data_IF_940114680159
#
_entry.id   IF_940114680159
#
_cell.length_a   1.000
_cell.length_b   1.000
_cell.length_c   1.000
_cell.angle_alpha   90.00
_cell.angle_beta   90.00
_cell.angle_gamma   90.00
#
_symmetry.space_group_name_H-M   'P 1'
#
loop_
_entity.id
_entity.type
_entity.pdbx_description
1 polymer ?
#
# COMPACT_ATOMS: atom_id res chain seq x y z
N UNK A 1 61.09 24.39 7.53
CA UNK A 1 59.65 25.00 7.70
C UNK A 1 58.82 24.23 6.97
N UNK A 2 57.80 23.28 7.07
CA UNK A 2 57.04 22.40 6.30
C UNK A 2 55.81 23.65 5.90
N UNK A 3 55.72 22.97 4.76
CA UNK A 3 53.90 23.96 4.42
C UNK A 3 53.85 22.78 3.79
N UNK A 4 51.42 22.50 3.98
CA UNK A 4 50.83 22.49 3.60
C UNK A 4 50.09 22.90 2.19
N UNK A 5 50.14 22.28 1.47
CA UNK A 5 48.70 22.93 0.25
C UNK A 5 47.72 21.63 0.55
N UNK A 6 46.67 22.32 0.88
CA UNK A 6 45.22 21.80 1.03
C UNK A 6 44.11 22.39 0.43
N UNK A 7 43.50 21.40 -0.56
CA UNK A 7 42.35 21.29 -1.55
C UNK A 7 41.10 21.07 -1.06
N UNK A 8 40.99 20.31 -0.28
CA UNK A 8 39.48 20.04 0.49
C UNK A 8 38.47 20.97 1.12
N UNK A 9 37.21 20.18 1.43
CA UNK A 9 36.34 21.03 2.29
C UNK A 9 37.00 21.00 3.63
N UNK A 10 36.55 21.54 4.62
CA UNK A 10 36.75 21.97 5.83
C UNK A 10 35.25 22.16 6.50
N UNK A 11 34.66 21.27 7.01
CA UNK A 11 33.48 21.15 8.46
C UNK A 11 34.12 22.27 9.55
N UNK A 12 33.03 23.33 9.65
CA UNK A 12 33.20 24.06 10.91
C UNK A 12 32.46 23.28 12.09
N UNK A 13 32.98 22.65 13.03
CA UNK A 13 32.75 22.36 14.15
C UNK A 13 32.60 23.14 15.61
N UNK A 14 32.02 23.11 16.80
CA UNK A 14 32.01 23.35 17.77
C UNK A 14 32.25 22.37 18.98
N UNK A 15 33.03 22.29 19.77
CA UNK A 15 33.02 21.82 20.80
C UNK A 15 32.17 21.91 21.73
N UNK A 16 31.45 20.61 22.28
CA UNK A 16 30.63 20.38 22.81
C UNK A 16 30.65 20.63 24.45
N UNK A 17 31.98 20.91 24.72
CA UNK A 17 32.69 20.74 26.51
C UNK A 17 32.49 22.61 26.32
N UNK A 18 33.71 23.19 25.37
CA UNK A 18 34.02 24.72 25.91
C UNK A 18 33.82 25.18 25.06
N UNK A 19 33.37 24.74 23.48
CA UNK A 19 32.37 25.74 22.78
C UNK A 19 33.79 26.18 21.62
N UNK A 20 34.63 26.29 21.80
CA UNK A 20 35.64 26.51 20.59
C UNK A 20 35.58 26.36 19.00
N UNK A 21 35.30 26.54 18.29
CA UNK A 21 35.01 26.48 16.78
C UNK A 21 36.74 25.98 16.17
N UNK A 22 36.23 24.73 15.46
CA UNK A 22 37.74 23.83 14.91
C UNK A 22 37.11 23.77 13.56
N UNK A 23 38.20 23.72 12.42
CA UNK A 23 38.36 22.99 11.40
C UNK A 23 38.13 21.65 11.71
N UNK A 24 37.66 20.33 10.67
CA UNK A 24 38.07 19.48 10.36
C UNK A 24 37.69 19.18 9.08
N UNK A 25 38.20 17.98 7.91
CA UNK A 25 37.88 17.45 6.69
C UNK A 25 36.49 17.21 6.57
N UNK A 26 35.87 17.17 5.60
CA UNK A 26 33.96 17.02 6.20
C UNK A 26 34.06 15.79 5.43
N UNK A 27 34.84 14.70 5.51
CA UNK A 27 34.88 13.00 5.59
C UNK A 27 35.25 12.52 6.75
N UNK A 28 36.07 12.79 7.72
CA UNK A 28 36.69 12.85 8.36
C UNK A 28 35.28 13.04 10.06
N UNK A 29 34.54 14.06 9.62
CA UNK A 29 33.30 14.54 10.38
C UNK A 29 32.29 13.93 9.81
N UNK A 30 32.09 13.36 8.73
CA UNK A 30 30.87 11.88 8.23
C UNK A 30 31.37 10.76 8.69
N UNK A 31 32.15 10.26 8.68
CA UNK A 31 33.08 8.84 9.21
C UNK A 31 32.50 8.67 11.04
N UNK A 32 32.75 10.10 11.64
CA UNK A 32 32.23 10.44 12.93
C UNK A 32 31.07 10.25 13.19
N UNK A 33 30.28 10.84 12.42
CA UNK A 33 28.73 11.21 12.69
C UNK A 33 28.47 9.19 11.98
N UNK A 34 29.08 8.48 11.43
CA UNK A 34 28.28 7.12 11.18
C UNK A 34 29.09 5.99 11.90
N UNK A 35 29.64 6.29 12.49
CA UNK A 35 30.80 5.01 13.36
C UNK A 35 30.78 5.61 14.59
N UNK A 36 30.01 7.05 15.38
CA UNK A 36 29.97 7.58 16.46
C UNK A 36 31.21 7.70 17.19
N UNK A 37 32.60 7.54 16.84
CA UNK A 37 33.40 7.32 17.81
C UNK A 37 34.16 8.51 17.98
N UNK A 38 34.68 8.40 19.11
CA UNK A 38 34.90 10.00 20.01
C UNK A 38 35.95 10.53 18.95
N UNK A 39 36.18 12.13 18.76
CA UNK A 39 36.92 12.82 18.16
C UNK A 39 36.69 14.15 19.46
N UNK A 40 38.15 14.45 18.73
CA UNK A 40 38.85 15.82 20.23
C UNK A 40 39.03 17.62 19.36
N UNK A 41 38.29 17.87 20.47
CA UNK A 41 38.67 19.80 19.84
C UNK A 41 40.28 20.23 20.24
N UNK A 42 40.95 21.20 19.44
CA UNK A 42 42.11 21.36 19.60
C UNK A 42 42.55 21.95 21.05
N UNK A 43 41.73 21.53 22.67
CA UNK A 43 41.70 22.04 23.72
C UNK A 43 41.92 20.55 24.53
N UNK A 44 41.43 19.63 23.09
CA UNK A 44 41.81 18.38 24.48
C UNK A 44 40.87 17.43 24.86
N UNK A 45 39.34 17.93 24.47
CA UNK A 45 37.99 17.64 25.06
C UNK A 45 37.60 16.43 24.38
N UNK A 46 36.96 15.19 24.61
CA UNK A 46 36.59 14.43 24.03
C UNK A 46 35.27 14.44 23.86
N UNK A 47 34.53 14.23 22.67
CA UNK A 47 33.22 14.60 21.98
C UNK A 47 33.03 13.33 20.67
N UNK A 48 31.46 13.20 20.48
CA UNK A 48 31.07 12.18 19.71
C UNK A 48 29.78 12.35 19.50
N UNK A 49 29.58 12.10 18.22
CA UNK A 49 28.16 12.65 17.75
C UNK A 49 26.95 11.24 18.18
N UNK A 50 25.89 12.02 18.64
CA UNK A 50 24.62 11.01 19.59
C UNK A 50 23.59 11.11 18.37
N UNK A 51 22.80 9.74 18.58
CA UNK A 51 21.50 9.62 17.76
C UNK A 51 21.79 8.51 16.66
N UNK A 52 20.91 8.61 15.88
CA UNK A 52 20.33 7.43 15.13
C UNK A 52 21.37 7.68 13.70
N UNK A 53 22.13 7.16 13.37
CA UNK A 53 22.93 6.66 11.97
C UNK A 53 22.17 7.11 10.67
N UNK A 54 22.83 8.10 10.09
CA UNK A 54 22.06 7.56 8.53
C UNK A 54 21.54 6.57 8.00
N UNK A 55 22.56 5.15 8.37
CA UNK A 55 22.00 3.78 7.94
C UNK A 55 20.84 3.34 8.76
N UNK A 56 21.05 3.84 10.34
CA UNK A 56 19.86 3.64 10.90
C UNK A 56 18.67 4.39 10.67
N UNK A 57 18.54 5.66 10.61
CA UNK A 57 17.03 5.84 10.09
C UNK A 57 17.05 5.63 8.37
N UNK A 58 17.49 5.48 7.59
CA UNK A 58 17.47 4.70 6.48
C UNK A 58 16.65 3.06 6.83
N UNK A 59 17.12 2.42 7.56
CA UNK A 59 16.60 0.96 7.81
C UNK A 59 15.13 1.36 8.38
N UNK A 60 15.19 2.43 9.12
CA UNK A 60 13.94 2.84 9.92
C UNK A 60 13.01 2.78 9.33
N UNK A 61 13.18 4.11 7.90
CA UNK A 61 12.43 3.92 7.15
C UNK A 61 11.89 2.85 6.24
N UNK A 62 13.08 2.26 5.50
CA UNK A 62 12.65 1.06 4.93
C UNK A 62 11.91 -0.05 5.60
N UNK A 63 12.08 -0.24 6.59
CA UNK A 63 11.02 -1.28 7.65
C UNK A 63 10.08 -0.75 7.35
N UNK A 64 9.68 0.60 7.68
CA UNK A 64 8.25 1.51 8.04
C UNK A 64 7.21 1.16 6.62
N UNK A 65 7.93 1.42 5.32
CA UNK A 65 7.43 1.30 3.86
C UNK A 65 7.15 0.16 3.94
N UNK A 66 7.98 -1.10 4.24
CA UNK A 66 8.13 -2.13 3.82
C UNK A 66 6.88 -3.16 4.66
N UNK A 67 6.59 -2.62 6.37
CA UNK A 67 5.26 -2.86 6.32
C UNK A 67 3.82 -2.42 5.96
N UNK A 68 4.09 -0.96 5.55
CA UNK A 68 2.63 -0.23 4.83
C UNK A 68 2.52 -1.26 3.54
N UNK A 69 3.32 -1.49 2.58
CA UNK A 69 3.09 -2.05 1.49
C UNK A 69 2.70 -3.71 1.79
N UNK A 70 3.31 -4.20 2.79
CA UNK A 70 2.04 -5.74 3.57
C UNK A 70 0.97 -5.58 4.11
N UNK A 71 0.82 -4.14 5.12
CA UNK A 71 -0.68 -3.90 5.40
C UNK A 71 -1.67 -3.78 3.85
N UNK A 72 -1.32 -2.75 3.04
CA UNK A 72 -1.87 -2.66 1.40
C UNK A 72 -2.26 -3.33 0.81
N UNK A 73 -1.24 -4.58 0.97
CA UNK A 73 -1.28 -5.84 0.45
C UNK A 73 -2.97 -6.62 0.65
N UNK A 74 -2.23 -6.92 1.87
CA UNK A 74 -3.72 -7.73 2.73
C UNK A 74 -5.05 -7.07 2.41
N UNK A 75 -4.79 -5.35 2.26
CA UNK A 75 -6.33 -5.04 2.17
C UNK A 75 -7.14 -5.18 0.62
N UNK A 76 -6.10 -5.13 -0.48
CA UNK A 76 -6.41 -5.34 -2.01
C UNK A 76 -6.91 -6.76 -1.80
N UNK A 77 -6.24 -7.74 -1.14
CA UNK A 77 -6.22 -9.33 -1.29
C UNK A 77 -7.80 -9.69 -0.65
N UNK A 78 -8.01 -8.90 0.72
CA UNK A 78 -9.61 -9.04 1.25
C UNK A 78 -10.32 -8.26 -0.01
N UNK A 79 -10.11 -6.88 -0.38
CA UNK A 79 -11.13 -6.79 -1.25
C UNK A 79 -11.34 -7.29 -2.92
N UNK A 80 -10.41 -8.02 -2.94
CA UNK A 80 -10.56 -8.46 -4.25
C UNK A 80 -11.54 -10.28 -4.28
N UNK A 81 -11.17 -10.39 -2.55
CA UNK A 81 -12.24 -11.46 -2.18
C UNK A 81 -13.49 -11.35 -2.01
N UNK A 82 -13.26 -10.16 -1.47
CA UNK A 82 -15.09 -9.43 -1.29
C UNK A 82 -15.56 -9.47 -3.25
N UNK A 83 -15.03 -8.77 -3.47
CA UNK A 83 -15.61 -8.48 -5.04
C UNK A 83 -15.88 -9.70 -5.67
N UNK A 84 -14.94 -11.00 -5.59
CA UNK A 84 -15.36 -12.18 -6.43
C UNK A 84 -16.44 -12.72 -5.62
N UNK A 85 -16.93 -12.72 -4.56
CA UNK A 85 -17.94 -13.14 -3.68
C UNK A 85 -19.73 -12.78 -4.33
N UNK A 86 -19.31 -10.88 -4.34
CA UNK A 86 -20.24 -10.20 -4.89
C UNK A 86 -20.60 -10.74 -6.04
N UNK A 87 -20.02 -11.38 -7.08
CA UNK A 87 -19.90 -11.42 -8.19
C UNK A 87 -20.67 -12.65 -8.35
N UNK A 88 -20.48 -13.47 -7.64
CA UNK A 88 -20.50 -14.87 -7.69
C UNK A 88 -22.22 -15.30 -6.99
N UNK A 89 -22.17 -14.05 -6.04
CA UNK A 89 -23.50 -13.74 -5.67
C UNK A 89 -24.68 -12.94 -6.64
N UNK A 90 -24.04 -12.37 -7.39
CA UNK A 90 -24.93 -11.74 -8.37
C UNK A 90 -25.03 -12.13 -9.48
N UNK A 91 -24.57 -12.91 -9.85
CA UNK A 91 -24.48 -14.31 -11.06
C UNK A 91 -25.84 -15.57 -10.81
N UNK A 92 -25.45 -15.83 -9.45
CA UNK A 92 -26.29 -16.85 -8.91
C UNK A 92 -28.08 -16.57 -9.25
N UNK A 93 -28.12 -15.25 -8.37
CA UNK A 93 -28.85 -14.51 -8.18
C UNK A 93 -29.64 -13.88 -9.52
N UNK A 94 -29.04 -13.25 -10.64
CA UNK A 94 -29.39 -13.25 -11.67
C UNK A 94 -29.68 -14.33 -12.64
N UNK A 95 -29.15 -15.48 -12.29
CA UNK A 95 -29.47 -16.85 -12.84
C UNK A 95 -31.24 -17.74 -12.30
N UNK A 96 -31.21 -17.50 -11.21
CA UNK A 96 -32.52 -17.51 -10.71
C UNK A 96 -33.58 -16.76 -11.33
N UNK A 97 -33.21 -16.01 -10.95
CA UNK A 97 -34.26 -14.80 -11.85
C UNK A 97 -34.50 -14.86 -13.16
N UNK A 98 -33.72 -14.78 -13.94
CA UNK A 98 -33.98 -15.34 -15.55
C UNK A 98 -34.52 -16.69 -15.84
N UNK A 99 -34.26 -17.73 -14.69
CA UNK A 99 -34.79 -19.37 -15.00
C UNK A 99 -36.09 -19.01 -14.63
N UNK A 100 -36.94 -18.16 -13.33
CA UNK A 100 -38.16 -18.05 -13.17
C UNK A 100 -38.39 -17.33 -14.30
N UNK A 101 -37.84 -16.27 -14.58
CA UNK A 101 -38.92 -15.16 -15.94
C UNK A 101 -38.99 -16.09 -17.10
N UNK A 102 -38.07 -17.33 -17.75
CA UNK A 102 -38.48 -18.02 -18.89
C UNK A 102 -39.72 -19.26 -18.46
N UNK A 103 -39.59 -19.50 -16.87
CA UNK A 103 -41.01 -20.15 -16.47
C UNK A 103 -42.13 -19.55 -16.80
N UNK A 104 -42.66 -18.44 -16.33
CA UNK A 104 -43.12 -17.28 -16.26
C UNK A 104 -43.80 -17.43 -17.74
N UNK A 105 -42.61 -16.58 -18.27
CA UNK A 105 -43.05 -16.84 -19.94
C UNK A 105 -43.95 -17.95 -20.86
N UNK A 106 -43.10 -19.23 -20.28
CA UNK A 106 -43.94 -20.17 -20.53
C UNK A 106 -44.90 -20.82 -19.94
N UNK A 107 -45.60 -20.10 -19.10
CA UNK A 107 -46.99 -20.04 -18.33
C UNK A 107 -46.57 -21.22 -17.68
N UNK A 108 -45.18 -21.62 -16.85
CA UNK A 108 -45.13 -22.38 -15.77
C UNK A 108 -44.94 -22.06 -14.33
N UNK A 109 -45.54 -22.54 -13.30
CA UNK A 109 -45.54 -22.02 -12.05
C UNK A 109 -43.79 -22.27 -11.73
N UNK A 110 -43.56 -21.02 -11.09
CA UNK A 110 -41.87 -21.18 -10.73
C UNK A 110 -41.95 -22.31 -9.27
N UNK A 111 -42.97 -22.48 -8.76
CA UNK A 111 -43.30 -22.83 -7.35
C UNK A 111 -43.43 -24.77 -7.40
N UNK A 112 -44.68 -24.97 -8.39
CA UNK A 112 -45.08 -26.40 -8.47
C UNK A 112 -44.46 -26.89 -9.93
N UNK A 113 -43.84 -26.21 -10.90
CA UNK A 113 -43.89 -26.74 -12.01
C UNK A 113 -45.14 -27.15 -13.01
N UNK A 114 -46.35 -26.74 -12.06
CA UNK A 114 -47.61 -26.67 -12.88
C UNK A 114 -47.79 -25.67 -14.46
N UNK A 115 -48.12 -25.83 -15.36
CA UNK A 115 -48.61 -25.45 -16.66
C UNK A 115 -49.60 -24.79 -16.86
N UNK A 116 -49.81 -23.22 -17.02
CA UNK A 116 -51.25 -22.85 -17.33
C UNK A 116 -51.42 -22.33 -18.65
N UNK A 117 -52.37 -23.04 -19.61
CA UNK A 117 -52.02 -22.58 -21.28
C UNK A 117 -52.80 -21.58 -21.09
N UNK A 118 -53.49 -20.89 -20.37
CA UNK A 118 -53.41 -19.75 -20.98
C UNK A 118 -52.81 -18.41 -20.45
N UNK A 119 -51.71 -18.58 -19.39
CA UNK A 119 -51.06 -17.88 -19.33
C UNK A 119 -49.85 -17.72 -20.27
N UNK A 120 -49.51 -18.86 -21.03
CA UNK A 120 -48.37 -18.90 -22.07
C UNK A 120 -48.90 -18.86 -23.15
N UNK A 121 -50.30 -18.49 -23.55
CA UNK A 121 -50.56 -17.84 -24.55
C UNK A 121 -50.92 -16.33 -24.51
N UNK A 122 -51.43 -15.85 -23.04
CA UNK A 122 -51.00 -14.31 -22.63
C UNK A 122 -49.90 -13.64 -22.92
N UNK A 123 -48.75 -15.02 -22.47
CA UNK A 123 -47.68 -14.39 -23.07
C UNK A 123 -47.04 -13.80 -23.79
N UNK A 124 -47.68 -14.74 -24.66
CA UNK A 124 -47.21 -15.42 -26.29
C UNK A 124 -47.46 -13.98 -27.14
N UNK A 125 -48.65 -13.41 -26.76
CA UNK A 125 -49.82 -12.55 -27.59
C UNK A 125 -49.73 -11.20 -26.86
N UNK A 126 -48.67 -11.03 -25.87
CA UNK A 126 -49.01 -9.69 -25.08
C UNK A 126 -47.35 -8.91 -24.99
N UNK A 127 -47.16 -10.17 -24.10
CA UNK A 127 -45.47 -9.95 -23.81
C UNK A 127 -43.99 -11.00 -24.83
N UNK A 128 -44.14 -10.59 -26.15
CA UNK A 128 -43.76 -11.34 -26.79
C UNK A 128 -42.13 -11.33 -26.72
N UNK A 129 -41.56 -9.58 -26.00
CA UNK A 129 -40.01 -9.55 -25.45
C UNK A 129 -40.22 -10.06 -23.98
N UNK A 130 -40.85 -10.01 -23.06
CA UNK A 130 -40.99 -10.31 -21.78
C UNK A 130 -39.10 -10.81 -21.48
N UNK A 131 -39.28 -12.21 -21.63
CA UNK A 131 -37.84 -12.51 -21.37
C UNK A 131 -36.31 -11.83 -22.08
N UNK A 132 -36.38 -10.79 -23.29
CA UNK A 132 -34.99 -10.12 -23.74
C UNK A 132 -35.07 -8.74 -23.14
N UNK A 133 -36.37 -8.02 -22.85
CA UNK A 133 -36.32 -6.33 -22.42
C UNK A 133 -35.89 -6.41 -20.50
N UNK A 134 -35.76 -7.94 -20.21
CA UNK A 134 -35.34 -7.71 -18.49
C UNK A 134 -34.23 -8.59 -18.30
N UNK A 135 -33.65 -9.07 -19.21
CA UNK A 135 -32.13 -10.11 -18.94
C UNK A 135 -30.91 -9.43 -18.52
#
# INVERSE_FOLDING_TARGET
>A
MTTLQYTEQLAIEYCCSCGIAFAMPTDYQSRRRDDHKSFYCPAGHSQHYTGKTEEQKQRERADRLQRQVEAREADIRLEQRRLANERRSHAATKGQLTKTRKRVANGVCPCCNRSFANLERHMAHIHPGYVEERS
#
